data_IF_731312317499
#
_entry.id   IF_731312317499
#
_cell.length_a   1.000
_cell.length_b   1.000
_cell.length_c   1.000
_cell.angle_alpha   90.00
_cell.angle_beta   90.00
_cell.angle_gamma   90.00
#
_symmetry.space_group_name_H-M   'P 1'
#
loop_
_entity.id
_entity.type
_entity.pdbx_description
1 polymer ?
#
# COMPACT_ATOMS: atom_id res chain seq x y z
N UNK A 1 34.69 5.63 0.19
CA UNK A 1 34.60 4.07 0.05
C UNK A 1 33.43 3.79 0.83
N UNK A 2 32.65 2.87 0.36
CA UNK A 2 31.88 2.30 1.98
C UNK A 2 31.12 1.40 0.60
N UNK A 3 31.17 -0.27 0.91
CA UNK A 3 30.84 -0.98 -0.60
C UNK A 3 29.05 -0.79 -0.81
N UNK A 4 29.09 -1.98 -1.97
CA UNK A 4 27.89 -2.25 -2.66
C UNK A 4 27.48 -3.09 -1.66
N UNK A 5 25.92 -2.90 -1.96
CA UNK A 5 25.17 -4.26 -1.56
C UNK A 5 24.19 -4.71 -3.17
N UNK A 6 24.95 -5.66 -4.07
CA UNK A 6 24.32 -5.83 -5.34
C UNK A 6 23.46 -7.29 -4.51
N UNK A 7 22.24 -7.13 -5.32
CA UNK A 7 21.20 -8.38 -5.17
C UNK A 7 21.88 -9.73 -5.39
N UNK A 8 21.96 -10.64 -4.65
CA UNK A 8 21.65 -12.27 -4.96
C UNK A 8 20.98 -12.71 -3.86
N UNK A 9 19.80 -12.69 -4.50
CA UNK A 9 18.50 -13.80 -3.67
C UNK A 9 18.98 -15.07 -3.44
N UNK A 10 19.03 -14.98 -2.06
CA UNK A 10 18.26 -16.65 -1.59
C UNK A 10 17.50 -16.98 -0.73
N UNK A 11 16.58 -17.13 -1.61
CA UNK A 11 15.54 -18.22 -1.03
C UNK A 11 15.21 -18.69 0.60
N UNK A 12 14.20 -17.50 0.65
CA UNK A 12 13.04 -17.97 2.01
C UNK A 12 11.45 -17.26 1.55
N UNK A 13 10.71 -18.01 1.01
CA UNK A 13 9.19 -17.83 0.58
C UNK A 13 8.97 -16.70 0.43
N UNK A 14 9.54 -15.37 -0.26
CA UNK A 14 9.15 -14.47 -0.84
C UNK A 14 8.01 -14.95 -1.82
N UNK A 15 6.90 -14.55 -1.63
CA UNK A 15 4.99 -14.36 -2.19
C UNK A 15 5.08 -13.07 -2.62
N UNK A 16 5.52 -12.87 -3.35
CA UNK A 16 6.02 -10.89 -4.41
C UNK A 16 4.97 -11.38 -5.44
N UNK A 17 3.87 -10.70 -5.52
CA UNK A 17 2.97 -10.54 -6.78
C UNK A 17 2.58 -9.51 -7.48
N UNK A 18 1.92 -9.65 -8.90
CA UNK A 18 1.97 -8.62 -9.44
C UNK A 18 0.14 -8.17 -9.21
N UNK A 19 -0.26 -7.09 -8.96
CA UNK A 19 -1.70 -7.22 -8.72
C UNK A 19 -2.55 -6.08 -9.99
N UNK A 20 -1.78 -5.60 -10.59
CA UNK A 20 -1.80 -4.73 -11.71
C UNK A 20 -0.79 -4.23 -12.58
N UNK A 21 -0.61 -4.16 -13.91
CA UNK A 21 0.13 -3.30 -14.77
C UNK A 21 -0.34 -2.28 -15.39
N UNK A 22 0.59 -1.52 -15.28
CA UNK A 22 0.45 -0.18 -16.18
C UNK A 22 0.46 -0.02 -17.84
N UNK A 23 0.54 1.10 -18.35
CA UNK A 23 1.82 1.06 -19.51
C UNK A 23 3.04 1.01 -19.88
N UNK A 24 3.36 0.02 -20.36
CA UNK A 24 4.88 0.09 -21.14
C UNK A 24 5.31 1.49 -21.46
N UNK A 25 6.08 2.26 -21.16
CA UNK A 25 6.63 2.94 -21.67
C UNK A 25 8.24 3.23 -21.11
N UNK A 26 9.03 3.83 -22.08
CA UNK A 26 10.55 4.38 -21.93
C UNK A 26 11.15 5.19 -21.07
N UNK A 27 11.78 4.87 -20.25
CA UNK A 27 11.90 5.94 -19.32
C UNK A 27 13.74 6.06 -18.79
N UNK A 28 14.16 6.64 -18.41
CA UNK A 28 15.62 6.44 -17.90
C UNK A 28 15.60 6.09 -16.66
N UNK A 29 16.62 4.90 -16.63
CA UNK A 29 16.63 4.32 -15.00
C UNK A 29 17.60 4.05 -14.48
N UNK A 30 18.19 5.12 -13.63
CA UNK A 30 19.49 5.50 -13.08
C UNK A 30 20.51 5.84 -14.23
N UNK A 31 19.80 6.37 -15.24
CA UNK A 31 20.71 7.14 -16.34
C UNK A 31 21.02 6.30 -17.03
N UNK A 32 20.29 5.13 -18.05
CA UNK A 32 20.43 4.31 -19.00
C UNK A 32 18.73 4.28 -19.04
N UNK A 33 18.47 4.30 -20.67
CA UNK A 33 17.34 4.22 -21.12
C UNK A 33 17.01 2.86 -21.11
N UNK A 34 15.93 2.72 -20.64
CA UNK A 34 14.98 1.36 -20.41
C UNK A 34 13.46 0.90 -20.59
N UNK A 35 13.39 -0.16 -20.71
CA UNK A 35 11.92 -0.63 -20.96
C UNK A 35 10.89 -0.30 -19.51
N UNK A 36 10.29 -0.27 -19.44
CA UNK A 36 9.34 0.31 -17.97
C UNK A 36 7.80 -0.30 -18.28
N UNK A 37 7.42 -1.25 -16.94
CA UNK A 37 6.42 -1.39 -16.82
C UNK A 37 5.64 -1.19 -15.19
N UNK A 38 5.40 -0.32 -15.22
CA UNK A 38 4.86 0.21 -13.85
C UNK A 38 3.91 -0.85 -13.74
N UNK A 39 3.69 -1.27 -12.08
CA UNK A 39 2.97 -2.61 -11.47
C UNK A 39 2.41 -1.93 -9.94
N UNK A 40 1.44 -2.19 -10.00
CA UNK A 40 0.70 -2.49 -8.19
C UNK A 40 1.50 -3.83 -7.92
N UNK A 41 1.84 -3.79 -6.90
CA UNK A 41 2.43 -5.02 -6.23
C UNK A 41 2.27 -5.81 -4.95
N UNK A 42 1.70 -6.70 -4.44
CA UNK A 42 1.69 -7.12 -3.48
C UNK A 42 2.69 -7.97 -3.09
N UNK A 43 2.79 -8.04 -1.68
CA UNK A 43 4.17 -9.06 -0.78
C UNK A 43 3.40 -9.60 0.61
N UNK A 44 3.24 -11.17 0.53
CA UNK A 44 2.39 -11.88 1.89
C UNK A 44 3.56 -12.10 2.50
N UNK A 45 4.46 -11.28 3.06
CA UNK A 45 6.04 -11.44 4.45
C UNK A 45 5.30 -11.20 5.09
N UNK A 46 5.83 -11.09 6.80
CA UNK A 46 4.83 -11.42 8.26
C UNK A 46 4.07 -10.16 7.98
N UNK A 47 3.84 -9.15 7.76
CA UNK A 47 2.44 -8.56 7.63
C UNK A 47 1.97 -7.81 6.52
N UNK A 48 2.18 -8.52 5.27
CA UNK A 48 1.74 -8.20 4.11
C UNK A 48 2.76 -6.80 3.73
N UNK A 49 2.46 -6.69 2.59
CA UNK A 49 2.88 -5.05 2.18
C UNK A 49 1.88 -4.97 0.54
N UNK A 50 1.32 -3.33 0.75
CA UNK A 50 1.26 -3.12 -0.59
C UNK A 50 2.12 -1.71 -0.89
N UNK A 51 2.09 -1.62 -2.77
CA UNK A 51 2.66 -0.98 -3.17
C UNK A 51 2.82 -0.36 -4.62
N UNK A 52 3.90 0.49 -4.75
CA UNK A 52 3.96 0.33 -6.54
C UNK A 52 5.76 -0.03 -6.53
N UNK A 53 5.16 -0.61 -8.00
CA UNK A 53 6.91 -0.62 -8.59
C UNK A 53 6.68 -0.65 -9.73
N UNK A 54 7.73 -1.17 -11.04
CA UNK A 54 8.19 -1.68 -12.23
C UNK A 54 8.71 -2.42 -11.87
N UNK A 55 8.89 -3.21 -13.54
CA UNK A 55 9.32 -4.28 -14.16
C UNK A 55 10.29 -3.47 -15.41
N UNK A 56 11.02 -4.58 -15.46
CA UNK A 56 12.58 -4.38 -16.19
C UNK A 56 11.97 -5.68 -17.37
N UNK A 57 11.24 -5.43 -18.38
CA UNK A 57 10.69 -6.65 -19.38
C UNK A 57 12.46 -7.13 -20.17
N UNK A 58 13.27 -6.31 -20.18
CA UNK A 58 14.35 -6.72 -20.96
C UNK A 58 15.96 -7.32 -19.57
N UNK A 59 15.45 -7.31 -18.53
CA UNK A 59 16.27 -7.58 -17.44
C UNK A 59 15.74 -9.09 -17.04
N UNK A 60 15.65 -9.65 -17.58
CA UNK A 60 15.01 -11.04 -16.70
C UNK A 60 13.17 -11.25 -16.41
N UNK A 61 12.49 -9.73 -16.39
CA UNK A 61 11.06 -9.28 -15.91
C UNK A 61 11.70 -8.62 -14.24
N UNK A 62 13.04 -8.51 -14.10
CA UNK A 62 13.46 -7.82 -12.55
C UNK A 62 12.39 -7.03 -12.42
N UNK A 63 12.47 -7.06 -11.37
CA UNK A 63 11.24 -6.50 -10.42
C UNK A 63 11.53 -5.51 -9.36
N UNK A 64 11.40 -3.98 -9.82
CA UNK A 64 12.00 -2.92 -8.25
C UNK A 64 10.50 -2.49 -7.56
N UNK A 65 10.52 -2.24 -6.14
CA UNK A 65 9.07 -2.24 -5.28
C UNK A 65 9.29 -1.30 -3.91
N UNK A 66 8.38 -0.22 -4.10
CA UNK A 66 8.33 0.32 -2.86
C UNK A 66 6.76 0.22 -2.27
N UNK A 67 6.88 0.00 -1.26
CA UNK A 67 5.23 -0.13 -0.59
C UNK A 67 5.23 -0.37 1.28
N UNK A 68 4.23 -0.11 1.50
CA UNK A 68 3.99 -0.01 2.85
C UNK A 68 3.15 -1.59 3.39
N UNK A 69 3.61 -1.81 4.80
CA UNK A 69 3.39 -3.08 5.69
C UNK A 69 1.77 -2.97 5.64
N UNK A 70 1.14 -1.85 6.29
CA UNK A 70 -0.26 -1.01 6.67
C UNK A 70 -0.48 0.02 6.82
N UNK A 71 -0.94 0.83 6.74
CA UNK A 71 -2.29 0.44 5.63
C UNK A 71 -2.22 0.03 4.22
N UNK A 72 -2.87 -0.62 3.82
CA UNK A 72 -3.14 -1.80 2.46
C UNK A 72 -3.45 -0.46 1.44
N UNK A 73 -3.46 0.87 1.45
CA UNK A 73 -3.67 2.00 0.36
C UNK A 73 -4.28 1.29 -1.30
N UNK A 74 -4.77 0.70 -1.23
CA UNK A 74 -5.55 -0.03 -3.18
C UNK A 74 -5.25 1.38 -4.15
N UNK A 75 -6.27 2.54 -3.57
CA UNK A 75 -6.29 3.77 -4.89
C UNK A 75 -5.25 4.99 -4.43
N UNK A 76 -4.80 5.05 -3.39
CA UNK A 76 -3.21 5.71 -3.20
C UNK A 76 -2.37 4.90 -4.30
N UNK A 77 -2.04 3.60 -4.23
CA UNK A 77 -1.20 2.73 -4.83
C UNK A 77 -1.25 2.83 -6.83
N UNK A 78 -2.68 2.30 -6.86
CA UNK A 78 -2.98 2.82 -8.25
C UNK A 78 -2.37 4.04 -8.91
N UNK A 79 -2.64 5.16 -7.48
CA UNK A 79 -2.56 6.43 -8.25
C UNK A 79 -0.95 6.33 -8.06
N UNK A 80 -0.34 6.27 -7.76
CA UNK A 80 1.07 6.47 -7.87
C UNK A 80 1.62 5.38 -8.95
N UNK A 81 0.87 4.57 -9.37
CA UNK A 81 1.70 3.63 -10.70
C UNK A 81 1.10 4.63 -11.88
N UNK A 82 -0.17 5.32 -11.80
CA UNK A 82 0.08 6.19 -13.22
C UNK A 82 0.76 7.54 -13.50
N UNK A 83 0.80 7.75 -11.75
CA UNK A 83 1.83 9.16 -11.93
C UNK A 83 3.52 8.23 -12.48
N UNK A 84 3.66 7.49 -12.00
CA UNK A 84 4.72 6.28 -12.65
C UNK A 84 5.08 6.55 -13.73
N UNK A 85 3.59 5.89 -14.71
CA UNK A 85 3.78 5.72 -16.07
C UNK A 85 4.19 7.41 -16.98
N UNK A 86 3.65 8.18 -16.24
CA UNK A 86 4.44 9.66 -16.93
C UNK A 86 5.55 9.91 -16.86
N UNK A 87 6.37 9.91 -15.50
CA UNK A 87 7.23 10.17 -15.04
C UNK A 87 8.50 10.03 -15.67
N UNK A 88 9.65 10.72 -16.63
CA UNK A 88 10.95 10.31 -17.76
C UNK A 88 11.58 9.91 -17.00
N UNK A 89 12.23 9.91 -15.81
CA UNK A 89 13.11 9.16 -14.95
C UNK A 89 12.72 8.49 -13.49
N UNK A 90 13.40 7.21 -13.24
CA UNK A 90 13.32 6.61 -12.48
C UNK A 90 15.16 6.61 -11.80
N UNK A 91 15.04 6.86 -10.53
CA UNK A 91 15.98 6.76 -9.41
C UNK A 91 15.81 6.06 -7.82
N UNK A 92 16.82 5.81 -7.33
CA UNK A 92 16.34 5.37 -6.06
C UNK A 92 15.34 5.21 -4.85
N UNK A 93 14.86 6.85 -5.01
CA UNK A 93 13.64 7.58 -5.04
C UNK A 93 12.14 7.79 -5.52
N UNK A 94 12.38 7.75 -6.33
CA UNK A 94 11.23 7.87 -7.30
C UNK A 94 9.69 6.80 -6.53
N UNK A 95 10.01 5.51 -6.38
CA UNK A 95 8.91 4.72 -6.46
C UNK A 95 8.18 5.21 -5.29
N UNK A 96 9.32 5.38 -3.36
CA UNK A 96 8.51 5.95 -2.77
C UNK A 96 8.00 7.41 -2.81
N UNK A 97 8.55 8.13 -3.76
CA UNK A 97 7.86 9.51 -4.03
C UNK A 97 6.95 9.59 -4.59
N UNK A 98 6.51 8.54 -6.03
CA UNK A 98 5.58 8.34 -6.42
C UNK A 98 4.04 7.70 -5.54
N UNK A 99 4.53 6.89 -4.50
CA UNK A 99 3.78 6.22 -3.50
C UNK A 99 2.79 7.83 -2.81
N UNK A 100 3.97 8.73 -2.56
CA UNK A 100 3.24 9.75 -1.48
C UNK A 100 2.39 10.97 -2.32
N UNK A 101 3.43 10.99 -3.68
CA UNK A 101 2.39 11.44 -4.41
C UNK A 101 1.13 11.07 -5.24
N UNK A 102 0.70 10.09 -4.92
CA UNK A 102 -0.85 9.75 -5.12
C UNK A 102 -1.68 9.49 -4.12
N UNK A 103 -1.42 10.22 -2.75
CA UNK A 103 -2.15 10.16 -2.05
C UNK A 103 -3.00 11.96 -2.18
N UNK A 104 -4.30 11.64 -1.92
CA UNK A 104 -5.55 12.67 -2.30
C UNK A 104 -5.30 13.88 -1.40
N UNK A 105 -4.88 13.28 -0.04
CA UNK A 105 -5.12 14.24 1.14
C UNK A 105 -3.72 14.62 1.32
N UNK A 106 -2.58 14.01 0.97
CA UNK A 106 -1.46 15.07 0.81
C UNK A 106 -1.28 16.23 0.85
N UNK A 107 -0.96 17.59 2.03
CA UNK A 107 -0.79 19.11 1.82
C UNK A 107 0.50 19.47 1.69
N UNK A 108 0.60 20.81 1.40
CA UNK A 108 2.18 21.68 1.22
C UNK A 108 2.74 21.59 2.80
N UNK A 109 1.83 21.50 4.25
CA UNK A 109 2.43 21.76 5.28
C UNK A 109 2.87 19.76 5.88
N UNK A 110 2.67 18.79 5.13
CA UNK A 110 3.18 17.63 5.54
C UNK A 110 4.33 17.24 5.82
N UNK A 111 4.76 16.56 6.33
CA UNK A 111 6.10 16.69 6.09
C UNK A 111 7.00 15.53 4.79
N UNK A 112 5.79 14.93 4.76
CA UNK A 112 5.97 13.83 3.17
C UNK A 112 5.77 14.70 2.01
N UNK A 113 5.52 16.14 2.19
CA UNK A 113 5.77 16.81 0.88
C UNK A 113 6.74 17.24 0.35
N UNK A 114 7.98 16.93 1.01
CA UNK A 114 9.09 16.76 0.66
C UNK A 114 9.35 15.73 -0.92
N UNK A 115 8.47 14.85 -0.73
CA UNK A 115 8.62 13.63 -1.67
C UNK A 115 8.07 14.56 -3.09
N UNK A 116 6.45 14.87 -2.83
CA UNK A 116 6.23 15.64 -4.17
C UNK A 116 7.33 17.06 -5.10
N UNK A 117 7.77 17.82 -3.43
CA UNK A 117 9.01 18.62 -4.21
C UNK A 117 10.22 17.99 -5.06
N UNK A 118 10.63 16.85 -4.33
CA UNK A 118 11.24 16.18 -5.28
C UNK A 118 11.14 15.51 -6.85
N UNK A 119 9.76 14.76 -7.26
CA UNK A 119 9.16 14.49 -8.56
C UNK A 119 9.02 15.89 -9.37
N UNK A 120 8.50 17.23 -8.83
CA UNK A 120 8.90 19.03 -9.01
C UNK A 120 10.21 19.01 -9.61
N UNK A 121 10.94 18.56 -8.94
CA UNK A 121 12.46 18.39 -9.57
C UNK A 121 12.81 17.81 -10.67
N UNK A 122 12.45 16.46 -11.36
CA UNK A 122 12.83 15.47 -11.90
C UNK A 122 12.00 16.17 -12.87
N UNK A 123 10.89 16.62 -13.14
CA UNK A 123 9.83 16.26 -14.32
C UNK A 123 9.96 18.09 -14.59
N UNK A 124 9.76 19.23 -13.30
CA UNK A 124 9.62 20.71 -13.82
C UNK A 124 7.76 20.63 -12.53
N UNK A 125 8.39 21.79 -11.81
CA UNK A 125 7.00 22.05 -10.76
C UNK A 125 5.48 21.91 -11.58
N UNK A 126 5.61 22.97 -12.47
CA UNK A 126 3.93 23.29 -13.17
C UNK A 126 3.98 21.89 -14.20
N UNK A 127 4.59 21.09 -14.54
CA UNK A 127 4.34 19.97 -15.47
C UNK A 127 3.95 18.67 -14.36
N UNK A 128 4.92 18.97 -13.29
CA UNK A 128 4.09 17.78 -12.07
C UNK A 128 2.99 18.09 -11.44
N UNK A 129 3.25 19.19 -10.76
CA UNK A 129 1.84 19.98 -10.30
C UNK A 129 0.26 19.61 -11.47
N UNK A 130 0.21 19.58 -12.76
CA UNK A 130 -0.28 19.50 -13.58
C UNK A 130 -0.67 17.65 -13.39
N UNK A 131 -0.03 17.43 -13.40
CA UNK A 131 0.23 15.88 -14.17
C UNK A 131 -0.81 15.59 -12.59
N UNK A 132 0.04 15.38 -11.43
CA UNK A 132 -0.44 15.32 -10.15
C UNK A 132 -2.52 15.49 -10.34
N UNK A 133 -2.44 16.75 -10.19
CA UNK A 133 -3.75 17.43 -10.30
C UNK A 133 -4.58 15.86 -11.02
N UNK A 134 -4.13 15.91 -12.32
CA UNK A 134 -4.90 15.02 -13.47
C UNK A 134 -4.90 13.80 -12.91
N UNK A 135 -3.92 13.19 -12.07
CA UNK A 135 -3.98 12.00 -11.81
C UNK A 135 -5.08 11.77 -10.40
N UNK A 136 -4.50 12.42 -9.44
CA UNK A 136 -5.65 12.51 -8.44
C UNK A 136 -7.33 12.77 -8.76
N UNK A 137 -7.30 13.68 -9.82
CA UNK A 137 -9.11 14.02 -10.23
C UNK A 137 -9.58 12.88 -11.37
N UNK A 138 -8.30 11.70 -11.95
CA UNK A 138 -8.89 11.04 -12.90
C UNK A 138 -9.80 9.20 -11.71
N UNK A 139 -11.23 9.15 -11.46
CA UNK A 139 -11.18 8.18 -10.41
C UNK A 139 -10.65 6.70 -11.12
N UNK A 140 -10.14 6.04 -10.75
CA UNK A 140 -9.92 4.37 -11.08
C UNK A 140 -11.16 3.95 -11.92
N UNK A 141 -11.07 3.31 -13.00
CA UNK A 141 -12.09 2.61 -13.60
C UNK A 141 -12.59 1.25 -12.43
N UNK A 142 -14.17 1.35 -12.44
CA UNK A 142 -14.52 0.21 -11.69
C UNK A 142 -14.23 -1.45 -11.89
N UNK A 143 -13.69 -1.10 -13.28
CA UNK A 143 -12.99 -2.68 -13.64
C UNK A 143 -11.67 -2.42 -13.27
N UNK A 144 -10.51 -1.62 -13.58
CA UNK A 144 -9.60 -1.69 -12.66
C UNK A 144 -9.57 -1.82 -11.44
N UNK A 145 -9.85 -1.18 -10.31
CA UNK A 145 -10.18 -0.98 -8.87
C UNK A 145 -10.82 -2.63 -8.49
N UNK A 146 -11.68 -3.10 -9.03
CA UNK A 146 -12.37 -4.40 -8.48
C UNK A 146 -11.04 -5.40 -9.23
N UNK A 147 -10.72 -5.53 -10.33
CA UNK A 147 -9.53 -6.19 -10.66
C UNK A 147 -8.44 -6.22 -9.48
N UNK A 148 -8.27 -5.10 -9.23
CA UNK A 148 -7.00 -4.68 -8.22
C UNK A 148 -7.15 -5.40 -6.66
N UNK A 149 -8.83 -5.34 -6.55
CA UNK A 149 -9.07 -6.21 -5.17
C UNK A 149 -9.24 -7.29 -5.06
N UNK A 150 -9.55 -7.67 -6.13
CA UNK A 150 -9.83 -9.17 -6.47
C UNK A 150 -8.45 -10.02 -6.43
N UNK A 151 -7.50 -9.60 -6.70
CA UNK A 151 -5.80 -9.97 -7.03
C UNK A 151 -6.00 -10.14 -5.33
N UNK A 152 -5.44 -9.21 -5.07
CA UNK A 152 -5.06 -8.78 -3.40
C UNK A 152 -5.86 -10.10 -2.39
N UNK A 153 -7.24 -9.73 -2.62
CA UNK A 153 -8.02 -10.56 -1.81
C UNK A 153 -7.26 -12.02 -2.14
N UNK A 154 -7.25 -12.88 -3.33
CA UNK A 154 -6.96 -14.06 -3.74
C UNK A 154 -6.07 -14.06 -3.37
N UNK A 155 -4.61 -13.27 -3.13
CA UNK A 155 -3.43 -13.50 -2.61
C UNK A 155 -3.34 -13.60 -1.11
N UNK A 156 -4.67 -13.26 -0.44
CA UNK A 156 -4.34 -13.10 0.74
C UNK A 156 -3.81 -11.77 1.46
N UNK A 157 -3.80 -10.99 0.84
CA UNK A 157 -3.33 -9.62 1.19
C UNK A 157 -5.00 -8.89 1.42
N UNK A 158 -5.02 -8.36 2.72
CA UNK A 158 -6.27 -7.90 3.50
C UNK A 158 -6.32 -6.05 2.60
N UNK A 159 -7.22 -5.76 2.35
CA UNK A 159 -7.71 -4.29 1.92
C UNK A 159 -7.91 -2.99 2.57
N UNK A 160 -7.24 -2.11 2.84
CA UNK A 160 -7.75 -1.01 3.99
C UNK A 160 -8.94 -0.70 3.02
N UNK A 161 -9.42 -1.09 4.05
CA UNK A 161 -11.34 -0.47 3.99
C UNK A 161 -11.62 0.92 3.84
N UNK A 162 -11.02 1.38 4.66
CA UNK A 162 -11.47 2.42 5.80
C UNK A 162 -10.53 3.68 4.34
N UNK A 163 -10.07 3.52 3.55
CA UNK A 163 -9.30 4.58 2.46
C UNK A 163 -10.56 4.20 1.31
N UNK A 164 -11.45 2.71 0.64
CA UNK A 164 -12.29 2.54 -0.10
C UNK A 164 -13.22 3.40 0.75
N UNK A 165 -13.96 3.53 1.83
CA UNK A 165 -15.05 4.30 2.32
C UNK A 165 -14.67 6.14 2.25
N UNK A 166 -13.62 6.27 2.71
CA UNK A 166 -12.96 7.83 2.24
C UNK A 166 -12.76 8.19 0.87
N UNK A 167 -12.59 7.37 0.51
CA UNK A 167 -12.59 7.93 -1.46
C UNK A 167 -14.12 8.12 -2.34
N UNK A 168 -15.17 6.87 -1.68
CA UNK A 168 -16.42 6.87 -2.02
C UNK A 168 -17.35 8.23 -1.31
N UNK A 169 -16.88 8.38 -0.16
CA UNK A 169 -17.25 9.71 0.61
C UNK A 169 -17.32 10.78 0.16
N UNK A 170 -15.70 11.15 -0.63
CA UNK A 170 -15.14 12.40 -1.27
C UNK A 170 -15.68 12.60 -2.19
N UNK A 171 -16.13 11.02 -2.85
CA UNK A 171 -16.95 11.44 -4.67
C UNK A 171 -15.68 11.16 -5.21
N UNK A 172 -14.55 10.83 -5.22
CA UNK A 172 -13.25 10.44 -6.10
C UNK A 172 -13.20 9.20 -6.42
N UNK A 173 -13.96 7.99 -6.13
CA UNK A 173 -14.78 6.76 -6.79
C UNK A 173 -15.77 5.93 -6.84
N UNK A 174 -16.50 5.64 -7.59
CA UNK A 174 -17.89 4.99 -7.73
C UNK A 174 -17.66 3.92 -6.81
N UNK A 175 -18.67 3.23 -5.58
CA UNK A 175 -18.73 1.88 -5.39
C UNK A 175 -19.12 0.93 -6.32
N UNK A 176 -18.73 0.07 -6.03
CA UNK A 176 -19.06 -1.75 -6.51
C UNK A 176 -19.63 -2.58 -5.65
N UNK A 177 -20.49 -3.49 -6.06
CA UNK A 177 -21.11 -4.36 -5.23
C UNK A 177 -19.78 -4.79 -4.54
N UNK A 178 -18.45 -5.15 -5.16
CA UNK A 178 -17.43 -5.68 -4.36
C UNK A 178 -16.99 -5.08 -3.60
N UNK A 179 -16.99 -3.68 -3.87
CA UNK A 179 -16.49 -2.55 -2.73
C UNK A 179 -17.41 -2.60 -1.35
N UNK A 180 -18.78 -2.63 -1.54
CA UNK A 180 -20.01 -2.34 -0.77
C UNK A 180 -19.89 -3.91 0.35
N UNK A 181 -19.63 -5.03 -0.62
CA UNK A 181 -19.30 -6.45 -0.03
C UNK A 181 -18.02 -5.93 1.29
N UNK A 182 -16.98 -5.65 0.50
CA UNK A 182 -15.88 -5.84 1.39
C UNK A 182 -16.61 -4.42 2.62
N UNK A 183 -17.03 -3.42 2.57
CA UNK A 183 -17.31 -2.95 3.53
C UNK A 183 -18.39 -2.90 4.60
N UNK A 184 -19.29 -4.03 3.92
CA UNK A 184 -19.90 -4.63 4.88
C UNK A 184 -19.44 -5.66 6.10
N UNK A 185 -18.60 -6.50 5.22
CA UNK A 185 -17.78 -7.53 6.09
C UNK A 185 -16.85 -6.71 7.50
N UNK A 186 -16.19 -6.16 6.76
CA UNK A 186 -15.34 -5.27 7.65
C UNK A 186 -16.17 -4.63 8.61
N UNK A 187 -17.33 -4.10 8.45
CA UNK A 187 -18.21 -3.47 9.84
C UNK A 187 -19.29 -4.81 10.55
N UNK A 188 -19.42 -6.03 10.15
CA UNK A 188 -19.52 -7.42 10.96
C UNK A 188 -18.69 -7.74 11.78
N UNK A 189 -17.42 -7.56 10.96
CA UNK A 189 -16.00 -7.90 11.89
C UNK A 189 -16.05 -7.15 13.54
N UNK A 190 -16.41 -5.71 13.18
CA UNK A 190 -16.12 -5.15 14.05
C UNK A 190 -16.76 -5.03 15.07
N UNK A 191 -18.47 -5.33 14.70
CA UNK A 191 -19.05 -5.38 15.66
C UNK A 191 -19.10 -6.66 16.50
N UNK A 192 -18.69 -7.96 15.62
CA UNK A 192 -18.42 -8.77 16.30
C UNK A 192 -17.32 -8.76 17.53
N UNK A 193 -16.09 -8.05 16.89
CA UNK A 193 -15.24 -7.86 18.45
C UNK A 193 -15.57 -7.20 19.01
N UNK A 194 -16.27 -6.05 19.28
CA UNK A 194 -16.85 -4.89 19.70
C UNK A 194 -17.98 -6.41 20.73
N UNK A 195 -18.70 -6.87 20.59
CA UNK A 195 -19.32 -7.62 21.31
C UNK A 195 -18.79 -9.11 22.23
N UNK A 196 -17.10 -9.12 21.69
CA UNK A 196 -16.89 -10.21 22.19
C UNK A 196 -15.90 -9.61 23.29
N UNK A 197 -15.18 -8.67 23.04
CA UNK A 197 -14.35 -7.57 24.18
C UNK A 197 -15.41 -7.22 25.27
N UNK A 198 -16.82 -7.05 24.90
CA UNK A 198 -17.97 -6.63 25.96
C UNK A 198 -18.16 -7.42 26.77
N UNK A 199 -17.89 -9.07 26.27
CA UNK A 199 -18.29 -10.22 26.91
C UNK A 199 -17.33 -10.59 27.98
N UNK A 200 -15.92 -10.09 27.34
CA UNK A 200 -14.80 -10.46 27.69
C UNK A 200 -14.48 -9.59 29.15
N UNK A 201 -15.26 -8.22 29.33
CA UNK A 201 -14.66 -7.45 30.28
C UNK A 201 -16.02 -7.55 31.42
N UNK A 202 -16.92 -8.53 30.71
CA UNK A 202 -18.32 -9.32 31.69
C UNK A 202 -18.03 -10.48 32.72
N UNK A 203 -16.67 -10.95 32.27
CA UNK A 203 -15.78 -12.12 32.75
C UNK A 203 -16.03 -11.51 34.55
N UNK A 204 -16.61 -12.14 35.64
CA UNK A 204 -16.12 -11.64 36.67
C UNK A 204 -14.56 -11.55 37.29
N UNK A 205 -14.20 -10.29 37.64
CA UNK A 205 -12.27 -10.72 38.45
C UNK A 205 -12.83 -12.01 39.25
N UNK A 206 -12.21 -13.40 38.65
CA UNK A 206 -12.11 -14.24 39.70
C UNK A 206 -11.48 -13.91 41.03
N UNK A 207 -12.30 -14.43 41.90
CA UNK A 207 -11.47 -13.69 43.31
C UNK A 207 -10.24 -14.03 43.35
N UNK A 208 -9.60 -13.22 43.88
CA UNK A 208 -7.87 -13.62 44.17
C UNK A 208 -7.87 -14.91 45.05
N UNK A 209 -7.85 -16.00 45.07
CA UNK A 209 -7.98 -16.94 45.69
C UNK A 209 -6.64 -16.71 46.51
N UNK A 210 -7.06 -16.38 48.21
CA UNK A 210 -6.18 -16.24 49.42
C UNK A 210 -5.81 -17.46 49.65
N UNK A 211 -4.70 -17.45 49.39
CA UNK A 211 -4.00 -18.33 49.69
C UNK A 211 -3.39 -18.09 51.06
N UNK A 212 -4.10 -18.22 51.75
CA UNK A 212 -3.77 -18.23 53.36
C UNK A 212 -3.76 -19.96 53.25
N UNK A 213 -2.93 -20.19 53.54
CA UNK A 213 -2.16 -21.38 54.82
C UNK A 213 -0.52 -22.07 54.69
N UNK A 214 0.77 -21.15 54.56
CA UNK A 214 1.57 -22.27 54.64
C UNK A 214 2.69 -21.17 55.49
N UNK A 215 2.48 -20.92 56.13
CA UNK A 215 3.48 -20.09 57.69
C UNK A 215 3.54 -20.61 58.55
N UNK A 216 2.58 -21.23 59.21
CA UNK A 216 2.75 -21.67 60.47
C UNK A 216 2.80 -22.99 60.56
N UNK A 217 4.24 -23.97 60.27
CA UNK A 217 4.23 -25.15 61.05
C UNK A 217 5.89 -25.63 60.50
N UNK A 218 6.75 -25.42 61.07
CA UNK A 218 8.47 -25.73 60.98
C UNK A 218 8.98 -24.85 61.39
N UNK A 219 9.85 -24.32 62.50
CA UNK A 219 9.99 -25.42 63.87
C UNK A 219 9.70 -24.51 65.07
#
# INVERSE_FOLDING_TARGET
MTERTSHQEQERGQTRFIALSGQETIKIVDGEQQRVIPIVYGDRNWLGELGVGYQLPDKSGACYSWGLIIPHKAVQTLRAMKILEQLPEIDGYTLCATYYAGDADLKPDNSNWKYVERLETVMGKEQFTALRKSVLAQAPTAEELNTLLLTLINSGLDVGVWELEKEISAGRITSSPLIQDLIEKEAEERLRNEEESVEEEIKPFSPIKRVYNKLFHKS
#
